data_IF_418298121378
#
_entry.id   IF_418298121378
#
_cell.length_a   1.000
_cell.length_b   1.000
_cell.length_c   1.000
_cell.angle_alpha   90.00
_cell.angle_beta   90.00
_cell.angle_gamma   90.00
#
_symmetry.space_group_name_H-M   'P 1'
#
loop_
_entity.id
_entity.type
_entity.pdbx_description
1 polymer ?
#
# COMPACT_ATOMS: atom_id res chain seq x y z
N UNK A 1 -69.66 -42.42 19.36
CA UNK A 1 -68.45 -42.91 19.45
C UNK A 1 -67.78 -41.54 18.94
N UNK A 2 -66.65 -41.93 20.18
CA UNK A 2 -65.56 -40.68 20.52
C UNK A 2 -64.36 -40.62 19.49
N UNK A 3 -63.95 -39.54 19.03
CA UNK A 3 -62.71 -40.03 18.44
C UNK A 3 -61.74 -38.11 18.65
N UNK A 4 -61.31 -37.70 20.01
CA UNK A 4 -60.75 -36.75 20.04
C UNK A 4 -59.57 -36.47 19.33
N UNK A 5 -59.42 -35.76 18.72
CA UNK A 5 -57.95 -35.49 18.39
C UNK A 5 -57.52 -34.11 18.44
N UNK A 6 -56.09 -33.78 19.28
CA UNK A 6 -55.78 -32.91 19.67
C UNK A 6 -54.76 -32.36 18.94
N UNK A 7 -54.32 -31.21 18.10
CA UNK A 7 -53.21 -30.43 17.65
C UNK A 7 -53.03 -29.60 18.46
N UNK A 8 -51.44 -29.94 18.59
CA UNK A 8 -50.56 -28.78 19.17
C UNK A 8 -50.22 -27.39 17.96
N UNK A 9 -50.49 -26.45 19.49
CA UNK A 9 -50.00 -25.28 18.45
C UNK A 9 -48.96 -25.23 18.00
N UNK A 10 -48.94 -24.35 16.82
CA UNK A 10 -47.64 -24.05 15.80
C UNK A 10 -47.74 -22.94 16.53
N UNK A 11 -46.59 -22.20 17.30
CA UNK A 11 -46.09 -21.12 18.03
C UNK A 11 -45.84 -20.19 15.97
N UNK A 12 -46.40 -19.24 16.08
CA UNK A 12 -45.77 -17.79 15.22
C UNK A 12 -44.09 -17.80 15.20
N UNK A 13 -43.70 -18.26 14.56
CA UNK A 13 -41.94 -17.88 14.90
C UNK A 13 -42.32 -16.49 14.19
N UNK A 14 -42.17 -15.48 14.60
CA UNK A 14 -42.06 -14.34 14.33
C UNK A 14 -40.74 -14.30 13.81
N UNK A 15 -39.64 -14.91 12.76
CA UNK A 15 -38.74 -14.33 12.54
C UNK A 15 -38.44 -12.71 12.39
N UNK A 16 -37.98 -12.11 12.82
CA UNK A 16 -37.76 -10.72 12.94
C UNK A 16 -37.35 -10.28 11.65
N UNK A 17 -38.46 -9.64 10.77
CA UNK A 17 -37.78 -8.96 9.79
C UNK A 17 -36.54 -7.71 10.30
N UNK A 18 -35.44 -8.44 10.34
CA UNK A 18 -34.05 -7.47 10.20
C UNK A 18 -34.65 -6.82 9.06
N UNK A 19 -34.97 -5.28 8.89
CA UNK A 19 -35.41 -4.38 7.71
C UNK A 19 -33.35 -4.45 7.55
N UNK A 20 -33.36 -4.90 6.47
CA UNK A 20 -31.37 -4.84 5.87
C UNK A 20 -31.14 -3.47 5.38
N UNK A 21 -31.16 -3.01 6.49
CA UNK A 21 -30.03 -1.64 6.39
C UNK A 21 -28.96 -2.47 5.82
N UNK A 22 -28.45 -1.94 4.65
CA UNK A 22 -27.66 -2.09 3.66
C UNK A 22 -26.02 -1.64 4.57
N UNK A 23 -26.10 -2.39 5.53
CA UNK A 23 -24.62 -2.27 7.08
C UNK A 23 -23.12 -2.16 5.29
N UNK A 24 -22.78 -1.72 5.31
CA UNK A 24 -21.27 -2.25 5.28
C UNK A 24 -20.61 -2.82 5.94
N UNK A 25 -20.82 -4.19 5.73
CA UNK A 25 -20.09 -5.28 6.64
C UNK A 25 -19.03 -6.43 5.82
N UNK A 26 -17.91 -5.34 4.89
CA UNK A 26 -16.94 -5.96 4.33
C UNK A 26 -16.19 -5.08 5.15
N UNK A 27 -14.80 -6.18 5.70
CA UNK A 27 -13.63 -5.68 5.81
C UNK A 27 -12.70 -5.31 5.33
N UNK A 28 -11.88 -4.22 5.01
CA UNK A 28 -11.06 -3.65 3.93
C UNK A 28 -9.59 -4.44 4.41
N UNK A 29 -8.76 -4.64 3.85
CA UNK A 29 -7.84 -4.95 4.53
C UNK A 29 -6.45 -4.36 4.69
N UNK A 30 -5.63 -4.33 5.79
CA UNK A 30 -4.56 -3.11 5.98
C UNK A 30 -3.80 -3.04 4.77
N UNK A 31 -3.18 -1.99 5.01
CA UNK A 31 -2.21 -1.49 3.78
C UNK A 31 -0.96 -0.97 4.50
N UNK A 32 -0.86 -0.93 5.81
CA UNK A 32 0.40 -0.49 6.96
C UNK A 32 0.84 -1.59 7.44
N UNK A 33 2.31 -1.72 7.36
CA UNK A 33 3.29 -2.37 8.01
C UNK A 33 3.82 -1.70 9.13
N UNK A 34 4.57 -2.43 9.57
CA UNK A 34 5.17 -2.19 10.99
C UNK A 34 4.82 -1.16 12.21
N UNK A 35 5.22 -1.17 13.34
CA UNK A 35 4.76 -0.74 14.69
C UNK A 35 5.62 0.79 14.40
N UNK A 36 6.44 1.18 14.58
CA UNK A 36 7.40 2.43 15.18
C UNK A 36 7.64 2.89 14.03
N UNK A 37 8.63 2.37 13.04
CA UNK A 37 9.00 2.53 11.58
C UNK A 37 7.69 2.29 10.68
N UNK A 38 6.76 2.63 10.57
CA UNK A 38 5.33 2.37 10.14
C UNK A 38 5.11 3.07 8.60
N UNK A 39 4.48 2.00 7.79
CA UNK A 39 4.62 2.23 6.37
C UNK A 39 3.47 2.14 5.86
N UNK A 40 2.64 2.63 5.02
CA UNK A 40 1.37 2.58 4.33
C UNK A 40 1.54 3.01 3.43
N UNK A 41 1.30 2.06 2.20
CA UNK A 41 1.33 1.88 0.50
C UNK A 41 0.12 2.73 0.02
N UNK A 42 -0.07 2.93 -0.92
CA UNK A 42 -1.43 3.21 -1.60
C UNK A 42 -1.25 3.49 -3.14
N UNK A 43 -2.54 3.12 -3.91
CA UNK A 43 -2.68 3.63 -5.05
C UNK A 43 -3.11 2.40 -6.01
N UNK A 44 -3.57 2.40 -7.16
CA UNK A 44 -3.35 1.21 -7.91
C UNK A 44 -2.99 1.32 -9.42
N UNK A 45 -2.87 0.08 -9.70
CA UNK A 45 -1.76 0.08 -11.08
C UNK A 45 -2.06 0.94 -12.50
N UNK A 46 -3.54 1.53 -12.64
CA UNK A 46 -4.35 2.38 -13.77
C UNK A 46 -4.85 3.61 -12.78
N UNK A 47 -5.02 3.52 -11.47
CA UNK A 47 -5.02 5.05 -11.06
C UNK A 47 -3.66 6.32 -11.37
N UNK A 48 -4.13 7.44 -10.85
CA UNK A 48 -3.19 8.16 -10.90
C UNK A 48 -1.50 8.23 -10.10
N UNK A 49 -1.42 6.97 -9.66
CA UNK A 49 -0.10 6.81 -8.96
C UNK A 49 -0.03 6.21 -8.01
N UNK A 50 0.79 5.59 -7.58
CA UNK A 50 1.14 4.36 -6.50
C UNK A 50 2.42 5.34 -5.31
N UNK A 51 2.50 4.77 -4.41
CA UNK A 51 3.26 5.98 -3.26
C UNK A 51 3.41 4.84 -1.96
N UNK A 52 3.76 5.67 -0.98
CA UNK A 52 3.62 5.13 0.25
C UNK A 52 3.73 6.50 1.17
N UNK A 53 3.17 6.39 2.69
CA UNK A 53 3.90 6.90 3.67
C UNK A 53 4.15 6.57 5.09
N UNK A 54 5.53 6.91 5.28
CA UNK A 54 6.16 6.27 6.11
C UNK A 54 6.21 7.30 7.58
N UNK A 55 5.88 6.66 8.35
CA UNK A 55 5.80 7.90 9.80
C UNK A 55 6.87 6.79 10.84
N UNK A 56 7.48 7.97 11.72
CA UNK A 56 8.47 7.73 12.79
C UNK A 56 10.11 7.42 11.67
N UNK A 57 10.32 8.20 11.18
CA UNK A 57 11.83 8.24 10.72
C UNK A 57 12.21 9.11 11.35
N UNK A 58 13.62 9.23 12.18
CA UNK A 58 13.87 10.28 13.41
C UNK A 58 14.35 11.83 11.76
N UNK A 59 13.98 12.82 12.24
CA UNK A 59 14.50 14.33 11.98
C UNK A 59 16.22 14.08 11.58
N UNK A 60 16.68 14.80 11.04
CA UNK A 60 17.94 15.28 10.27
C UNK A 60 18.85 14.19 9.72
N UNK A 61 17.85 12.60 8.88
CA UNK A 61 18.35 11.50 7.82
C UNK A 61 17.95 12.83 6.65
N UNK A 62 19.74 12.77 6.30
CA UNK A 62 20.14 13.25 4.80
C UNK A 62 19.22 12.22 3.79
N UNK A 63 18.57 12.21 3.03
CA UNK A 63 18.02 11.45 1.76
C UNK A 63 17.23 12.08 0.70
N UNK A 64 17.47 11.49 0.02
CA UNK A 64 17.74 12.35 -2.12
C UNK A 64 16.50 11.65 -2.63
N UNK A 65 15.94 11.97 -3.78
CA UNK A 65 14.51 11.26 -4.64
C UNK A 65 15.78 10.87 -5.22
N UNK A 66 17.03 10.64 -5.88
CA UNK A 66 17.92 10.05 -6.06
C UNK A 66 18.16 8.79 -5.54
N UNK A 67 18.87 8.84 -4.55
CA UNK A 67 18.82 7.80 -3.35
C UNK A 67 17.43 6.81 -3.53
N UNK A 68 16.61 6.92 -3.50
CA UNK A 68 15.40 6.53 -3.72
C UNK A 68 15.09 5.49 -4.72
N UNK A 69 15.18 6.63 -6.14
CA UNK A 69 15.18 5.84 -7.16
C UNK A 69 15.80 4.96 -7.89
N UNK A 70 17.23 4.54 -7.47
CA UNK A 70 18.15 3.79 -7.58
C UNK A 70 17.67 2.63 -6.80
N UNK A 71 16.94 2.34 -6.03
CA UNK A 71 15.97 1.40 -5.47
C UNK A 71 14.85 0.85 -6.32
N UNK A 72 14.56 2.08 -7.32
CA UNK A 72 13.50 1.80 -7.83
C UNK A 72 13.63 1.09 -9.30
N UNK A 73 14.65 1.60 -9.70
CA UNK A 73 15.82 1.47 -10.86
C UNK A 73 16.01 -0.16 -10.90
N UNK A 74 16.48 -0.55 -9.64
CA UNK A 74 16.51 -2.13 -9.31
C UNK A 74 15.34 -3.00 -9.13
N UNK A 75 14.13 -2.35 -9.07
CA UNK A 75 13.03 -2.75 -9.14
C UNK A 75 12.30 -3.56 -10.26
N UNK A 76 12.54 -2.60 -11.36
CA UNK A 76 12.39 -2.35 -12.53
C UNK A 76 12.32 -3.72 -13.40
N UNK A 77 11.15 -4.00 -13.41
CA UNK A 77 11.62 -5.16 -14.49
C UNK A 77 12.02 -5.16 -15.54
N UNK A 78 12.61 -5.86 -16.05
CA UNK A 78 13.16 -6.02 -18.02
C UNK A 78 14.18 -5.54 -17.84
N UNK A 79 15.41 -5.79 -16.60
CA UNK A 79 16.61 -5.09 -17.37
C UNK A 79 17.88 -5.85 -17.82
N UNK A 80 16.69 -7.00 -19.10
CA UNK A 80 17.63 -7.92 -19.82
C UNK A 80 16.40 -7.91 -21.41
N UNK A 81 17.33 -8.10 -22.63
CA UNK A 81 16.91 -7.67 -23.64
C UNK A 81 16.07 -8.43 -24.22
N UNK A 82 14.78 -9.29 -23.67
CA UNK A 82 13.80 -10.52 -23.38
C UNK A 82 13.10 -9.79 -23.53
N UNK A 83 12.69 -8.82 -22.42
CA UNK A 83 11.52 -7.99 -22.06
C UNK A 83 10.75 -7.19 -22.68
N UNK A 84 8.96 -7.32 -23.09
CA UNK A 84 8.30 -6.77 -23.19
C UNK A 84 9.06 -4.42 -22.46
N UNK A 85 9.35 -3.62 -23.32
CA UNK A 85 9.61 -2.40 -22.91
C UNK A 85 8.68 -1.22 -22.69
N UNK A 86 7.62 -1.58 -20.90
CA UNK A 86 7.03 -0.34 -20.80
C UNK A 86 7.96 -0.06 -19.87
N UNK A 87 7.96 1.56 -20.50
CA UNK A 87 8.95 2.47 -20.34
C UNK A 87 7.93 3.28 -19.45
N UNK A 88 7.80 3.19 -18.73
CA UNK A 88 7.19 3.79 -17.07
C UNK A 88 8.10 4.23 -16.67
N UNK A 89 8.73 5.37 -16.56
CA UNK A 89 10.09 6.09 -15.66
C UNK A 89 9.03 6.42 -14.41
N UNK A 90 9.20 5.11 -13.69
CA UNK A 90 8.79 5.23 -12.12
C UNK A 90 10.14 5.79 -11.56
N UNK A 91 9.42 7.39 -11.57
CA UNK A 91 10.13 8.74 -11.13
C UNK A 91 9.04 8.92 -9.58
N UNK A 92 10.19 8.90 -8.56
CA UNK A 92 9.45 8.91 -6.88
C UNK A 92 10.27 10.31 -7.25
N UNK A 93 8.84 11.05 -6.82
CA UNK A 93 8.60 12.18 -5.85
C UNK A 93 7.97 12.38 -4.43
N UNK A 94 8.91 12.75 -3.51
CA UNK A 94 8.79 13.24 -2.01
C UNK A 94 7.97 14.65 -2.13
N UNK A 95 6.98 14.23 -1.67
CA UNK A 95 5.46 15.23 -1.70
C UNK A 95 5.45 16.28 0.36
N UNK A 96 6.39 15.04 1.21
CA UNK A 96 5.96 16.03 2.53
C UNK A 96 7.83 15.12 3.61
N UNK A 97 7.75 16.00 4.30
CA UNK A 97 8.45 15.01 5.64
C UNK A 97 9.87 15.10 5.40
N UNK A 98 10.21 15.92 4.27
CA UNK A 98 11.89 16.07 3.45
C UNK A 98 11.59 17.40 3.05
N UNK A 99 12.63 18.50 4.10
CA UNK A 99 12.93 19.84 3.73
C UNK A 99 14.70 19.90 3.39
N UNK A 100 14.91 20.78 2.54
CA UNK A 100 16.66 20.90 1.95
C UNK A 100 17.62 19.64 1.90
N UNK A 101 16.91 18.55 1.58
CA UNK A 101 17.42 17.31 1.26
C UNK A 101 17.28 16.54 3.15
N UNK A 102 16.53 16.62 3.72
CA UNK A 102 16.78 16.27 5.19
C UNK A 102 15.48 16.04 5.74
N UNK A 103 15.00 14.94 6.78
CA UNK A 103 14.02 14.52 7.18
C UNK A 103 13.95 15.37 8.25
N UNK A 104 12.03 15.90 8.31
CA UNK A 104 11.82 16.89 9.69
C UNK A 104 11.44 16.07 10.87
N UNK A 105 11.31 14.68 10.54
CA UNK A 105 10.50 13.63 11.51
C UNK A 105 9.24 13.76 11.55
N UNK A 106 8.80 14.64 10.59
CA UNK A 106 7.04 14.08 10.49
C UNK A 106 6.57 13.12 9.12
N UNK A 107 5.70 13.11 8.99
CA UNK A 107 5.26 11.01 7.99
C UNK A 107 5.96 12.28 6.80
N UNK A 108 6.85 11.02 5.81
CA UNK A 108 7.65 11.10 4.48
C UNK A 108 6.19 10.57 3.85
N UNK A 109 5.75 11.40 2.87
CA UNK A 109 5.01 11.08 1.46
C UNK A 109 5.72 10.68 0.34
N UNK A 110 5.58 9.44 -0.56
CA UNK A 110 6.81 9.40 -1.57
C UNK A 110 5.43 9.11 -2.80
N UNK A 111 5.03 9.55 -3.87
CA UNK A 111 4.35 9.05 -5.44
C UNK A 111 5.24 8.68 -6.07
N UNK A 112 4.70 8.36 -7.26
CA UNK A 112 4.91 7.52 -8.34
C UNK A 112 3.48 7.48 -8.98
N UNK A 113 3.98 8.69 -10.49
CA UNK A 113 2.88 9.28 -11.09
C UNK A 113 3.11 7.75 -12.29
N UNK A 114 1.84 7.79 -12.60
CA UNK A 114 1.23 7.07 -13.63
C UNK A 114 1.52 7.22 -15.07
N UNK A 115 2.35 7.06 -16.35
CA UNK A 115 2.17 7.93 -17.57
C UNK A 115 1.43 7.56 -18.20
N UNK A 116 1.02 6.29 -18.39
CA UNK A 116 -0.02 5.40 -18.94
C UNK A 116 -1.11 5.24 -18.88
N UNK A 117 -2.25 5.72 -19.29
CA UNK A 117 -3.62 5.47 -19.56
C UNK A 117 -4.32 5.26 -20.39
N UNK A 118 -3.49 4.12 -21.22
CA UNK A 118 -4.43 3.28 -22.69
C UNK A 118 -5.71 2.65 -21.92
N UNK A 119 -6.85 2.88 -21.83
CA UNK A 119 -8.36 2.10 -21.68
C UNK A 119 -9.09 1.23 -22.55
N UNK A 120 -7.72 1.15 -23.89
CA UNK A 120 -8.67 0.71 -24.91
C UNK A 120 -8.81 -0.67 -25.64
N UNK A 121 -7.64 -1.05 -24.63
CA UNK A 121 -7.50 -2.74 -25.12
C UNK A 121 -8.75 -3.69 -23.66
N UNK A 122 -9.09 -3.13 -23.05
CA UNK A 122 -9.58 -3.74 -21.90
C UNK A 122 -11.55 -4.39 -21.33
N UNK A 123 -11.93 -4.05 -22.83
CA UNK A 123 -13.03 -4.63 -22.83
C UNK A 123 -13.97 -5.90 -22.72
N UNK A 124 -12.42 -6.89 -23.58
CA UNK A 124 -12.49 -8.39 -23.26
C UNK A 124 -12.39 -9.20 -21.60
N UNK A 125 -11.37 -8.19 -20.75
CA UNK A 125 -11.05 -8.13 -19.33
C UNK A 125 -12.41 -8.01 -18.56
N UNK A 126 -13.51 -7.62 -19.05
CA UNK A 126 -14.87 -7.52 -18.43
C UNK A 126 -15.16 -8.38 -18.01
N UNK A 127 -14.99 -9.90 -18.87
CA UNK A 127 -16.17 -10.94 -19.09
C UNK A 127 -16.06 -12.01 -18.49
N UNK A 128 -14.26 -11.87 -18.09
CA UNK A 128 -13.68 -13.27 -17.58
C UNK A 128 -12.64 -13.18 -16.30
N UNK A 129 -12.60 -13.61 -15.35
CA UNK A 129 -11.47 -13.96 -14.45
C UNK A 129 -10.18 -14.35 -14.63
N UNK A 130 -9.25 -13.78 -14.71
CA UNK A 130 -7.84 -14.42 -15.22
C UNK A 130 -7.19 -15.10 -14.22
N UNK A 131 -6.60 -16.31 -14.99
CA UNK A 131 -6.37 -17.81 -14.26
C UNK A 131 -4.95 -16.83 -13.36
N UNK A 132 -4.89 -17.02 -12.08
CA UNK A 132 -4.03 -16.89 -11.02
C UNK A 132 -3.89 -15.46 -10.76
N UNK A 133 -4.55 -14.60 -10.88
CA UNK A 133 -4.89 -12.80 -10.79
C UNK A 133 -5.71 -12.55 -9.39
N UNK A 134 -5.88 -12.10 -8.67
CA UNK A 134 -7.04 -11.76 -7.62
C UNK A 134 -8.57 -11.47 -8.18
N UNK A 135 -8.85 -11.56 -9.45
CA UNK A 135 -9.92 -10.86 -10.16
C UNK A 135 -10.90 -11.61 -9.39
N UNK A 136 -10.91 -12.32 -9.19
CA UNK A 136 -11.78 -13.33 -8.57
C UNK A 136 -12.59 -12.94 -6.98
N UNK A 137 -11.60 -13.62 -6.44
CA UNK A 137 -11.11 -13.30 -4.48
C UNK A 137 -11.53 -11.65 -4.45
N UNK A 138 -11.04 -10.43 -5.55
CA UNK A 138 -11.23 -9.19 -4.57
C UNK A 138 -13.24 -9.07 -5.25
N UNK A 139 -13.90 -9.30 -6.50
CA UNK A 139 -14.71 -9.36 -6.41
C UNK A 139 -15.86 -10.20 -5.67
N UNK A 140 -15.52 -11.28 -5.10
CA UNK A 140 -16.45 -12.10 -4.23
C UNK A 140 -15.82 -11.65 -2.76
N UNK A 141 -14.74 -10.77 -2.41
CA UNK A 141 -14.80 -10.15 -1.05
C UNK A 141 -15.30 -8.68 -1.38
N UNK A 142 -15.46 -7.88 -2.30
CA UNK A 142 -15.43 -6.18 -1.98
C UNK A 142 -16.82 -6.12 -3.12
N UNK A 143 -17.36 -7.03 -4.01
CA UNK A 143 -18.27 -6.98 -4.94
C UNK A 143 -18.27 -5.84 -5.75
N UNK A 144 -16.69 -5.57 -5.72
CA UNK A 144 -16.44 -4.03 -6.87
C UNK A 144 -14.84 -4.37 -7.36
N UNK A 145 -14.97 -4.43 -8.71
CA UNK A 145 -13.65 -4.86 -9.54
C UNK A 145 -12.91 -3.62 -10.22
N UNK A 146 -11.92 -3.57 -10.47
CA UNK A 146 -11.07 -2.35 -11.10
C UNK A 146 -10.55 -3.24 -12.27
N UNK A 147 -11.53 -3.10 -13.61
CA UNK A 147 -11.97 -4.21 -14.72
C UNK A 147 -10.25 -3.61 -15.71
N UNK A 148 -9.86 -2.32 -15.55
CA UNK A 148 -8.57 -1.57 -16.70
C UNK A 148 -7.60 -2.51 -16.03
N UNK A 149 -7.44 -3.33 -14.78
CA UNK A 149 -6.26 -3.76 -14.69
C UNK A 149 -6.08 -4.89 -13.16
N UNK A 150 -4.69 -5.16 -12.64
CA UNK A 150 -5.08 -5.43 -11.15
C UNK A 150 -5.35 -5.24 -10.38
N UNK A 151 -5.52 -3.89 -10.27
CA UNK A 151 -5.99 -2.77 -9.06
C UNK A 151 -5.09 -2.59 -8.23
N UNK A 152 -5.25 -2.85 -7.29
CA UNK A 152 -4.31 -2.92 -5.66
C UNK A 152 -3.70 -4.15 -5.39
N UNK A 153 -3.92 -5.45 -6.16
CA UNK A 153 -3.11 -6.53 -6.02
C UNK A 153 -1.96 -6.63 -7.37
N UNK A 154 -1.75 -5.63 -7.96
CA UNK A 154 -0.56 -5.24 -8.92
C UNK A 154 0.09 -5.26 -8.00
N UNK A 155 1.36 -6.01 -8.97
CA UNK A 155 3.15 -5.73 -8.92
C UNK A 155 3.39 -4.09 -8.44
N UNK A 156 3.06 -2.88 -8.95
CA UNK A 156 2.87 -1.68 -8.37
C UNK A 156 2.84 -1.69 -7.74
N UNK A 157 2.19 -2.20 -6.56
CA UNK A 157 2.08 -1.89 -5.06
C UNK A 157 3.51 -1.44 -4.65
N UNK A 158 4.38 -2.65 -4.96
CA UNK A 158 5.63 -2.79 -4.74
C UNK A 158 6.70 -1.42 -4.98
N UNK A 159 6.46 -0.51 -5.47
CA UNK A 159 6.87 0.41 -5.90
C UNK A 159 6.75 1.11 -3.91
N UNK A 160 5.74 1.02 -3.44
CA UNK A 160 6.08 2.52 -2.15
C UNK A 160 6.72 1.34 -1.29
N UNK A 161 6.64 -0.14 -1.18
CA UNK A 161 7.61 -0.77 -0.26
C UNK A 161 9.26 -0.67 -0.91
N UNK A 162 9.31 -0.81 -1.73
CA UNK A 162 10.82 -0.19 -2.30
C UNK A 162 11.24 1.22 -1.93
N UNK A 163 10.14 2.02 -2.11
CA UNK A 163 10.36 3.38 -1.67
C UNK A 163 10.87 3.56 -0.11
N UNK A 164 10.01 2.69 0.77
CA UNK A 164 10.05 2.93 1.97
C UNK A 164 11.24 1.73 2.47
N UNK A 165 11.50 1.26 1.61
CA UNK A 165 12.37 0.04 2.01
C UNK A 165 13.92 1.17 1.52
N UNK A 166 13.82 2.13 0.96
CA UNK A 166 15.50 2.80 1.05
C UNK A 166 15.64 3.64 1.81
N UNK A 167 14.36 4.62 2.25
CA UNK A 167 14.43 5.37 3.07
C UNK A 167 15.06 4.47 4.54
N UNK A 168 14.27 2.95 4.91
CA UNK A 168 14.89 2.42 6.18
C UNK A 168 16.04 1.93 6.03
N UNK A 169 16.89 1.53 4.47
CA UNK A 169 18.12 1.26 4.24
C UNK A 169 18.94 2.13 4.50
N UNK A 170 18.56 3.73 4.51
CA UNK A 170 19.03 4.77 4.71
C UNK A 170 19.60 4.88 6.26
N UNK A 171 18.70 4.88 6.85
CA UNK A 171 18.17 4.94 7.99
C UNK A 171 18.92 3.67 8.78
N UNK A 172 18.99 2.68 8.77
CA UNK A 172 20.29 1.68 9.25
C UNK A 172 21.65 1.32 8.73
N UNK A 173 21.81 2.12 7.85
CA UNK A 173 23.42 2.66 7.41
C UNK A 173 23.66 3.67 8.65
N UNK A 174 22.97 4.46 8.82
CA UNK A 174 23.67 5.73 9.92
C UNK A 174 23.44 4.88 11.61
N UNK A 175 22.15 4.18 11.66
CA UNK A 175 22.79 3.51 12.91
C UNK A 175 23.73 2.31 13.07
N UNK A 176 23.25 1.43 12.08
CA UNK A 176 24.25 -0.08 11.74
C UNK A 176 26.05 0.31 11.49
N UNK A 177 26.24 1.55 10.29
CA UNK A 177 27.79 1.18 10.21
C UNK A 177 27.69 3.32 10.82
N UNK A 178 29.26 3.04 11.40
CA UNK A 178 29.26 4.22 11.75
C UNK A 178 30.11 5.45 10.88
N UNK A 179 29.27 5.77 10.09
CA UNK A 179 29.52 7.20 9.03
C UNK A 179 28.65 8.13 10.10
N UNK A 180 29.49 8.51 11.07
CA UNK A 180 29.06 9.92 11.57
C UNK A 180 29.52 11.15 10.10
N UNK A 181 28.40 11.57 9.81
CA UNK A 181 28.33 12.65 8.89
C UNK A 181 28.50 14.14 9.95
N UNK A 182 30.07 14.64 9.02
CA UNK A 182 30.27 15.47 9.73
C UNK A 182 29.79 17.10 9.97
N UNK A 183 28.69 16.90 9.54
CA UNK A 183 27.67 17.99 9.35
C UNK A 183 27.40 18.22 10.59
N UNK A 184 26.74 16.87 11.56
CA UNK A 184 25.87 17.00 12.37
C UNK A 184 26.69 17.80 13.72
N UNK A 185 27.14 19.09 14.18
CA UNK A 185 27.49 19.51 14.94
C UNK A 185 26.03 19.63 16.16
N UNK A 186 26.41 18.43 17.08
CA UNK A 186 25.57 18.13 17.94
C UNK A 186 25.06 16.62 18.09
N UNK A 187 25.24 15.61 17.73
CA UNK A 187 24.81 13.97 17.88
C UNK A 187 25.36 13.73 19.48
N UNK A 188 25.27 14.42 20.20
CA UNK A 188 24.83 13.77 21.66
C UNK A 188 23.80 13.25 22.46
N UNK A 189 22.47 13.47 21.63
CA UNK A 189 21.14 14.05 22.08
C UNK A 189 20.15 12.62 21.32
N UNK A 190 20.97 12.14 20.02
CA UNK A 190 19.94 10.99 19.19
C UNK A 190 20.02 9.41 21.04
N UNK A 191 20.99 9.49 21.48
CA UNK A 191 20.65 7.97 22.64
C UNK A 191 19.70 8.67 22.97
N UNK A 192 19.23 9.51 23.71
CA UNK A 192 18.16 9.87 25.16
C UNK A 192 16.76 9.50 24.54
N UNK A 193 16.85 9.98 23.04
CA UNK A 193 15.18 10.11 22.56
C UNK A 193 14.75 8.83 22.21
N UNK A 194 15.66 7.82 22.15
CA UNK A 194 15.28 5.80 21.93
C UNK A 194 14.84 5.25 23.13
N UNK A 195 14.91 5.93 23.98
CA UNK A 195 14.71 4.83 25.63
C UNK A 195 13.55 5.68 26.03
N UNK A 196 12.34 6.94 25.90
CA UNK A 196 11.33 7.55 26.55
C UNK A 196 10.47 7.21 25.23
N UNK A 197 9.86 6.01 25.40
CA UNK A 197 8.61 5.42 25.12
C UNK A 197 8.22 4.17 24.94
#
# INVERSE_FOLDING_TARGET
MQTTTRHLGRRAVGSRQCSRSLRLCVRAAGSTYGNNFRVTTFGESHGKGVGCVIDGVPPRLAITEDEIQLELDRRKPGQSIITTPRKEDDIAEILSGVADGVTLGTPIAIVVRNKDQKSQDYTEMAVAYRPSHADATYDFKYGIRAVAGGGRSSARETIGRVAAGAVAKKLLKVVGNTERDKGLGGATELEGHLRAG
#
